data_IF_232142015146
#
_entry.id   IF_232142015146
#
_cell.length_a   1.000
_cell.length_b   1.000
_cell.length_c   1.000
_cell.angle_alpha   90.00
_cell.angle_beta   90.00
_cell.angle_gamma   90.00
#
_symmetry.space_group_name_H-M   'P 1'
#
loop_
_entity.id
_entity.type
_entity.pdbx_description
1 polymer ?
#
# COMPACT_ATOMS: atom_id res chain seq x y z
N UNK A 1 10.63 35.73 -47.06
CA UNK A 1 10.12 35.21 -48.26
C UNK A 1 10.63 33.67 -48.69
N UNK A 2 9.59 32.69 -47.81
CA UNK A 2 9.75 31.53 -48.66
C UNK A 2 8.77 30.97 -47.93
N UNK A 3 7.02 30.51 -48.14
CA UNK A 3 5.95 29.92 -47.84
C UNK A 3 6.66 28.38 -47.83
N UNK A 4 6.44 27.65 -46.84
CA UNK A 4 6.18 26.04 -47.09
C UNK A 4 4.75 25.66 -45.83
N UNK A 5 3.87 25.17 -47.82
CA UNK A 5 2.37 24.95 -47.49
C UNK A 5 2.64 23.07 -46.45
N UNK A 6 1.45 23.14 -45.89
CA UNK A 6 0.74 22.38 -45.35
C UNK A 6 0.19 21.82 -45.86
N UNK A 7 0.48 20.42 -46.50
CA UNK A 7 -0.64 19.27 -46.97
C UNK A 7 -1.85 18.92 -46.18
N UNK A 8 -3.27 19.42 -46.80
CA UNK A 8 -4.29 19.33 -46.45
C UNK A 8 -4.58 17.38 -47.06
N UNK A 9 -4.90 16.68 -46.43
CA UNK A 9 -5.08 15.53 -46.31
C UNK A 9 -6.63 15.22 -46.32
N UNK A 10 -7.21 15.36 -47.17
CA UNK A 10 -9.02 15.07 -47.12
C UNK A 10 -8.79 13.69 -47.75
N UNK A 11 -9.71 12.90 -47.20
CA UNK A 11 -9.88 11.69 -47.52
C UNK A 11 -11.55 11.52 -47.42
N UNK A 12 -11.79 11.68 -48.59
CA UNK A 12 -13.60 11.20 -48.45
C UNK A 12 -13.86 9.85 -48.61
N UNK A 13 -14.62 9.18 -47.69
CA UNK A 13 -15.16 7.95 -47.98
C UNK A 13 -15.89 7.90 -46.82
N UNK A 14 -17.26 8.24 -47.46
CA UNK A 14 -18.54 7.88 -46.92
C UNK A 14 -19.01 6.34 -47.21
N UNK A 15 -18.96 6.01 -45.54
CA UNK A 15 -19.64 4.59 -45.79
C UNK A 15 -20.49 4.60 -43.80
N UNK A 16 -21.54 4.78 -44.13
CA UNK A 16 -22.29 4.51 -43.06
C UNK A 16 -21.96 2.88 -42.77
N UNK A 17 -21.60 2.59 -41.61
CA UNK A 17 -21.28 0.94 -41.36
C UNK A 17 -22.02 0.73 -40.09
N UNK A 18 -23.48 0.13 -40.26
CA UNK A 18 -23.80 -0.72 -39.24
C UNK A 18 -23.43 -0.89 -38.14
N UNK A 19 -24.60 -0.79 -36.97
CA UNK A 19 -24.49 -0.92 -35.85
C UNK A 19 -24.27 -2.63 -35.74
N UNK A 20 -22.75 -3.25 -35.26
CA UNK A 20 -22.39 -4.75 -35.03
C UNK A 20 -23.05 -4.87 -33.67
N UNK A 21 -24.12 -5.36 -33.59
CA UNK A 21 -24.57 -6.12 -32.33
C UNK A 21 -23.75 -7.27 -32.05
N UNK A 22 -23.11 -7.22 -30.96
CA UNK A 22 -22.79 -8.81 -30.48
C UNK A 22 -21.47 -8.78 -30.81
N UNK A 23 -20.52 -8.00 -30.41
CA UNK A 23 -19.06 -8.06 -29.71
C UNK A 23 -18.98 -7.86 -28.22
N UNK A 24 -18.67 -9.34 -27.95
CA UNK A 24 -17.75 -9.43 -26.33
C UNK A 24 -17.00 -8.21 -26.27
N UNK A 25 -16.80 -7.40 -25.62
CA UNK A 25 -15.54 -6.66 -24.93
C UNK A 25 -14.31 -7.49 -24.95
N UNK A 26 -13.64 -7.43 -25.70
CA UNK A 26 -12.19 -8.21 -25.50
C UNK A 26 -11.71 -7.50 -24.64
N UNK A 27 -11.55 -7.96 -23.49
CA UNK A 27 -11.17 -7.28 -22.14
C UNK A 27 -9.56 -6.97 -22.98
N UNK A 28 -9.29 -5.73 -22.95
CA UNK A 28 -7.78 -5.30 -23.47
C UNK A 28 -7.29 -5.34 -22.06
N UNK A 29 -6.06 -5.31 -22.08
CA UNK A 29 -5.09 -5.43 -20.95
C UNK A 29 -5.23 -4.46 -20.06
N UNK A 30 -5.68 -3.49 -20.58
CA UNK A 30 -6.03 -2.38 -18.89
C UNK A 30 -7.18 -2.28 -18.59
N UNK A 31 -8.17 -3.11 -19.11
CA UNK A 31 -9.61 -3.10 -18.76
C UNK A 31 -9.23 -4.57 -17.76
N UNK A 32 -8.50 -5.21 -17.76
CA UNK A 32 -8.03 -6.49 -16.84
C UNK A 32 -7.23 -6.17 -15.27
N UNK A 33 -6.66 -5.25 -15.71
CA UNK A 33 -5.86 -3.99 -14.41
C UNK A 33 -6.38 -3.70 -13.47
N UNK A 34 -7.23 -2.55 -14.72
CA UNK A 34 -8.46 -1.93 -13.54
C UNK A 34 -9.40 -3.15 -13.00
N UNK A 35 -10.15 -3.74 -13.60
CA UNK A 35 -10.91 -4.77 -12.84
C UNK A 35 -10.55 -5.82 -11.86
N UNK A 36 -9.14 -5.98 -12.04
CA UNK A 36 -8.23 -6.55 -11.27
C UNK A 36 -7.85 -5.79 -9.88
N UNK A 37 -7.43 -4.28 -9.65
CA UNK A 37 -7.44 -3.35 -8.92
C UNK A 37 -8.64 -3.31 -8.33
N UNK A 38 -9.24 -3.27 -8.75
CA UNK A 38 -11.23 -2.75 -8.39
C UNK A 38 -11.43 -4.11 -7.49
N UNK A 39 -11.27 -5.39 -7.77
CA UNK A 39 -11.50 -6.25 -7.11
C UNK A 39 -10.61 -6.54 -6.00
N UNK A 40 -9.73 -6.76 -6.00
CA UNK A 40 -8.17 -6.63 -4.90
C UNK A 40 -8.66 -5.86 -3.98
N UNK A 41 -9.01 -4.48 -4.50
CA UNK A 41 -9.51 -3.30 -3.53
C UNK A 41 -10.36 -3.66 -2.46
N UNK A 42 -11.69 -4.24 -2.99
CA UNK A 42 -12.81 -4.65 -2.64
C UNK A 42 -12.91 -5.35 -1.87
N UNK A 43 -12.01 -6.75 -2.09
CA UNK A 43 -11.94 -7.70 -1.04
C UNK A 43 -10.88 -7.23 0.44
N UNK A 44 -9.98 -6.36 -0.40
CA UNK A 44 -9.33 -5.93 1.50
C UNK A 44 -9.93 -4.48 2.15
N UNK A 45 -11.07 -3.96 1.83
CA UNK A 45 -12.20 -3.19 2.32
C UNK A 45 -12.89 -3.76 2.93
N UNK A 46 -13.22 -5.02 2.42
CA UNK A 46 -14.33 -5.60 2.84
C UNK A 46 -14.04 -6.22 4.38
N UNK A 47 -12.50 -7.42 4.27
CA UNK A 47 -11.90 -7.97 5.11
C UNK A 47 -11.10 -6.93 6.63
N UNK A 48 -10.90 -5.69 5.73
CA UNK A 48 -10.39 -4.97 6.61
C UNK A 48 -11.45 -4.42 7.14
N UNK A 49 -12.46 -4.10 7.04
CA UNK A 49 -14.05 -4.00 7.82
C UNK A 49 -14.15 -5.16 9.32
N UNK A 50 -14.38 -6.21 8.52
CA UNK A 50 -14.56 -7.38 9.44
C UNK A 50 -13.82 -7.73 10.22
N UNK A 51 -12.79 -7.77 9.92
CA UNK A 51 -11.66 -8.14 10.87
C UNK A 51 -10.89 -7.07 11.53
N UNK A 52 -10.97 -5.83 10.96
CA UNK A 52 -10.21 -5.02 12.10
C UNK A 52 -9.02 -4.33 11.43
N UNK A 53 -8.22 -5.31 10.49
CA UNK A 53 -6.84 -5.31 9.93
C UNK A 53 -6.81 -3.98 10.10
N UNK A 54 -5.51 -3.54 10.84
CA UNK A 54 -4.54 -2.64 10.83
C UNK A 54 -3.38 -2.80 11.62
N UNK A 55 -2.00 -2.48 11.46
CA UNK A 55 -0.93 -2.32 12.20
C UNK A 55 -0.72 -1.89 13.44
N UNK A 56 -1.74 -0.34 13.65
CA UNK A 56 -1.64 0.55 14.77
C UNK A 56 -2.42 -0.35 16.10
N UNK A 57 -4.04 -0.91 15.43
CA UNK A 57 -4.57 -1.56 15.94
C UNK A 57 -4.34 -2.82 17.20
N UNK A 58 -2.67 -3.33 15.95
CA UNK A 58 -2.42 -4.58 16.29
C UNK A 58 -1.49 -3.83 17.53
N UNK A 59 -0.48 -2.97 17.31
CA UNK A 59 0.62 -2.68 18.09
C UNK A 59 0.08 -2.40 19.24
N UNK A 60 -1.02 -1.28 19.33
CA UNK A 60 -2.01 -1.03 20.83
C UNK A 60 -2.38 -2.24 21.71
N UNK A 61 -3.38 -2.80 20.60
CA UNK A 61 -3.44 -4.32 21.12
C UNK A 61 -2.75 -5.64 21.97
N UNK A 62 -1.63 -5.48 21.46
CA UNK A 62 -0.95 -6.45 22.00
C UNK A 62 0.43 -5.69 23.00
N UNK A 63 0.32 -3.88 23.04
CA UNK A 63 1.62 -3.77 24.33
C UNK A 63 0.28 -2.85 25.09
N UNK A 64 -0.69 -2.55 25.05
CA UNK A 64 -1.59 -1.87 25.84
C UNK A 64 -2.39 -3.18 26.90
N UNK A 65 -3.23 -4.01 26.06
CA UNK A 65 -4.41 -4.74 26.77
C UNK A 65 -3.78 -6.53 26.39
N UNK A 66 -2.29 -6.63 25.81
CA UNK A 66 -1.89 -7.86 26.05
C UNK A 66 -2.71 -8.55 24.95
N UNK A 67 -3.95 -8.38 23.96
CA UNK A 67 -4.18 -9.48 22.98
C UNK A 67 -3.12 -9.05 21.72
N UNK A 68 -2.60 -10.38 21.77
CA UNK A 68 -1.59 -10.52 20.37
C UNK A 68 -2.79 -10.85 19.58
N UNK A 69 -3.59 -11.05 19.22
CA UNK A 69 -4.88 -11.91 18.11
C UNK A 69 -4.06 -10.97 17.18
N UNK A 70 -4.56 -9.58 16.61
CA UNK A 70 -4.42 -9.01 15.81
C UNK A 70 -2.91 -8.87 15.48
N UNK A 71 -1.62 -8.38 16.00
CA UNK A 71 0.11 -8.41 15.67
C UNK A 71 -0.27 -10.01 14.82
N UNK A 72 -0.81 -11.24 15.21
CA UNK A 72 -0.61 -12.62 14.87
C UNK A 72 -1.30 -12.48 13.26
N UNK A 73 -2.58 -11.76 12.98
CA UNK A 73 -2.98 -11.72 12.31
C UNK A 73 -2.38 -10.88 10.76
N UNK A 74 -1.55 -9.81 11.35
CA UNK A 74 -0.32 -9.20 10.65
C UNK A 74 0.55 -9.81 9.82
N UNK A 75 1.46 -10.53 11.34
CA UNK A 75 2.54 -11.27 11.02
C UNK A 75 2.14 -12.59 10.04
N UNK A 76 0.75 -13.35 10.12
CA UNK A 76 -0.10 -14.41 9.03
C UNK A 76 0.02 -13.40 7.78
N UNK A 77 0.13 -12.23 7.63
CA UNK A 77 -0.43 -11.95 6.13
C UNK A 77 0.95 -11.50 5.43
N UNK A 78 2.41 -11.12 6.58
CA UNK A 78 3.54 -10.88 6.11
C UNK A 78 3.95 -12.26 5.42
N UNK A 79 3.73 -13.37 5.95
CA UNK A 79 4.34 -14.42 6.27
C UNK A 79 3.78 -15.21 4.85
N UNK A 80 2.37 -15.09 4.50
CA UNK A 80 1.75 -15.61 3.43
C UNK A 80 2.33 -14.68 2.38
N UNK A 81 2.23 -13.60 2.42
CA UNK A 81 3.17 -12.88 1.33
C UNK A 81 4.16 -12.82 0.93
N UNK A 82 5.37 -12.99 1.54
CA UNK A 82 6.38 -13.56 1.50
C UNK A 82 6.64 -14.87 0.21
N UNK A 83 5.65 -15.78 0.93
CA UNK A 83 5.57 -17.06 0.50
C UNK A 83 5.58 -16.89 -1.04
N UNK A 84 3.63 -16.70 -0.97
CA UNK A 84 2.86 -16.25 -2.26
C UNK A 84 3.81 -15.81 -2.71
N UNK A 85 4.63 -14.35 -2.88
CA UNK A 85 5.46 -13.79 -3.82
C UNK A 85 6.44 -14.07 -4.25
N UNK A 86 7.27 -14.79 -3.41
CA UNK A 86 8.76 -15.90 -3.88
C UNK A 86 8.20 -16.75 -4.41
N UNK A 87 6.67 -17.66 -4.14
CA UNK A 87 6.35 -18.45 -5.31
C UNK A 87 6.21 -17.72 -6.98
N UNK A 88 5.85 -16.89 -7.13
CA UNK A 88 5.16 -16.43 -8.21
C UNK A 88 6.86 -16.14 -8.90
N UNK A 89 7.86 -15.52 -8.42
CA UNK A 89 8.88 -14.78 -8.71
C UNK A 89 9.59 -16.12 -9.37
N UNK A 90 9.67 -17.23 -8.53
CA UNK A 90 10.21 -18.21 -8.71
C UNK A 90 9.42 -19.21 -9.83
N UNK A 91 8.60 -19.28 -9.81
CA UNK A 91 7.58 -19.93 -11.05
C UNK A 91 7.94 -18.96 -12.61
N UNK A 92 8.69 -17.83 -12.51
CA UNK A 92 9.03 -16.80 -13.49
C UNK A 92 7.84 -16.02 -13.96
N UNK A 93 6.25 -16.05 -13.32
CA UNK A 93 5.13 -15.42 -13.43
C UNK A 93 5.24 -13.68 -13.42
N UNK A 94 6.46 -13.40 -12.46
CA UNK A 94 6.32 -11.75 -11.97
C UNK A 94 8.08 -11.88 -12.09
N UNK A 95 8.47 -10.43 -12.77
CA UNK A 95 9.77 -9.94 -12.43
C UNK A 95 9.34 -9.04 -11.59
N UNK A 96 10.00 -9.55 -9.78
CA UNK A 96 9.85 -8.52 -8.84
C UNK A 96 11.25 -7.38 -8.72
N UNK A 97 12.08 -7.53 -9.55
CA UNK A 97 12.84 -7.05 -9.53
C UNK A 97 12.69 -5.93 -10.24
N UNK A 98 11.46 -5.35 -11.37
CA UNK A 98 11.63 -4.47 -11.87
C UNK A 98 10.54 -3.79 -11.11
N UNK A 99 10.68 -3.81 -9.68
CA UNK A 99 9.62 -3.00 -8.81
C UNK A 99 10.46 -1.86 -8.10
N UNK A 100 9.82 -0.64 -7.76
CA UNK A 100 10.04 0.02 -6.82
C UNK A 100 11.18 -0.44 -5.33
N UNK A 101 10.94 -1.10 -5.20
CA UNK A 101 11.74 -1.64 -3.63
C UNK A 101 12.94 -2.16 -3.87
N UNK A 102 13.10 -3.30 -5.11
CA UNK A 102 14.33 -3.69 -5.32
C UNK A 102 15.66 -2.94 -6.15
N UNK A 103 14.92 -1.24 -6.16
CA UNK A 103 16.46 -0.50 -6.60
C UNK A 103 17.37 -0.75 -6.27
N UNK A 104 18.56 -0.38 -6.88
CA UNK A 104 19.79 -0.54 -6.33
C UNK A 104 20.53 1.13 -5.15
N UNK A 105 19.76 2.45 -5.81
CA UNK A 105 20.30 3.18 -5.38
C UNK A 105 18.82 4.02 -4.48
N UNK A 106 19.11 3.77 -2.50
CA UNK A 106 17.94 4.32 -1.82
C UNK A 106 18.71 4.91 -0.67
N UNK A 107 18.36 5.61 -0.27
CA UNK A 107 18.47 6.53 1.19
C UNK A 107 18.67 5.98 2.36
N UNK A 108 19.06 5.48 2.90
CA UNK A 108 18.44 3.95 4.32
C UNK A 108 18.05 5.18 5.19
N UNK A 109 18.47 6.49 5.56
CA UNK A 109 18.30 7.70 6.74
C UNK A 109 17.21 7.94 6.28
N UNK A 110 16.40 8.55 4.98
CA UNK A 110 15.63 9.01 4.78
C UNK A 110 14.56 8.52 4.41
N UNK A 111 14.68 6.97 4.33
CA UNK A 111 13.53 5.47 4.33
C UNK A 111 13.08 5.49 5.50
N UNK A 112 14.40 5.37 6.72
CA UNK A 112 14.29 5.06 8.20
C UNK A 112 13.21 6.41 8.97
N UNK A 113 13.46 8.02 8.59
CA UNK A 113 12.61 8.84 9.30
C UNK A 113 11.79 9.17 8.74
N UNK A 114 11.55 8.98 7.02
CA UNK A 114 10.00 8.91 6.68
C UNK A 114 9.29 8.11 7.16
N UNK A 115 9.80 6.55 7.48
CA UNK A 115 9.01 5.60 8.41
C UNK A 115 8.20 5.98 9.68
N UNK A 116 9.76 6.70 10.44
CA UNK A 116 9.71 7.45 11.83
C UNK A 116 8.63 8.23 11.86
N UNK A 117 8.27 9.30 11.04
CA UNK A 117 7.02 10.15 10.74
C UNK A 117 5.69 9.73 10.65
N UNK A 118 5.65 8.54 9.17
CA UNK A 118 4.51 8.17 9.12
C UNK A 118 4.19 7.45 10.37
N UNK A 119 4.79 6.13 11.43
CA UNK A 119 4.68 5.60 12.49
C UNK A 119 3.94 6.45 13.50
N UNK A 120 4.62 7.59 13.56
CA UNK A 120 4.07 8.40 15.08
C UNK A 120 2.73 9.41 14.39
N UNK A 121 2.93 9.95 12.87
CA UNK A 121 1.66 10.28 12.32
C UNK A 121 0.74 9.24 12.13
N UNK A 122 0.22 8.26 12.34
CA UNK A 122 -0.27 7.00 12.56
C UNK A 122 -0.87 6.60 13.75
N UNK A 123 -0.63 7.05 14.84
CA UNK A 123 -0.70 7.33 16.39
C UNK A 123 -1.59 8.26 16.73
N UNK A 124 -1.10 9.61 16.07
CA UNK A 124 -2.09 10.75 15.95
C UNK A 124 -3.10 10.96 15.39
N UNK A 125 -3.15 10.49 14.44
CA UNK A 125 -4.40 10.17 13.23
C UNK A 125 -5.35 8.94 13.44
N UNK A 126 -4.86 7.97 14.58
CA UNK A 126 -5.57 6.59 15.20
C UNK A 126 -6.22 5.46 14.20
N UNK A 127 -4.77 5.96 13.41
CA UNK A 127 -5.13 4.76 12.04
C UNK A 127 -4.22 4.95 11.10
N UNK A 128 -3.49 3.89 10.27
CA UNK A 128 -2.97 4.57 8.97
C UNK A 128 -3.82 4.64 7.46
N UNK A 129 -3.36 5.06 6.41
CA UNK A 129 -3.99 5.72 5.42
C UNK A 129 -5.07 4.64 4.73
N UNK A 130 -4.56 3.64 4.28
CA UNK A 130 -5.54 2.15 4.27
C UNK A 130 -6.55 2.14 5.58
N UNK A 131 -6.43 2.25 6.71
CA UNK A 131 -7.78 1.90 7.60
C UNK A 131 -8.48 2.96 7.34
N UNK A 132 -7.91 4.14 7.25
CA UNK A 132 -8.93 5.77 6.98
C UNK A 132 -9.73 5.44 5.77
N UNK A 133 -9.27 4.92 4.74
CA UNK A 133 -10.40 4.57 3.58
C UNK A 133 -11.18 3.49 4.11
N UNK A 134 -11.02 2.61 4.53
CA UNK A 134 -11.80 1.56 5.22
C UNK A 134 -12.80 2.35 6.14
N UNK A 135 -12.58 2.86 6.74
CA UNK A 135 -13.37 3.36 7.98
C UNK A 135 -14.53 4.70 7.20
N UNK A 136 -13.46 5.26 6.29
CA UNK A 136 -14.38 6.15 5.67
C UNK A 136 -15.45 5.30 4.55
N UNK A 137 -14.96 4.04 4.29
CA UNK A 137 -16.67 3.26 3.82
C UNK A 137 -17.31 3.16 5.27
N UNK A 138 -16.67 2.62 6.12
CA UNK A 138 -18.14 2.65 7.07
C UNK A 138 -18.84 4.07 7.29
N UNK A 139 -18.57 5.23 6.88
CA UNK A 139 -19.72 6.36 6.97
C UNK A 139 -18.31 7.47 8.34
N UNK A 140 -17.32 7.42 8.44
CA UNK A 140 -16.86 8.01 9.36
C UNK A 140 -16.01 9.09 8.78
N UNK A 141 -16.78 10.31 8.59
CA UNK A 141 -16.06 11.25 8.31
C UNK A 141 -14.72 12.17 8.92
N UNK A 142 -14.47 11.76 10.24
CA UNK A 142 -13.29 12.37 10.76
C UNK A 142 -12.08 11.17 9.63
N UNK A 143 -12.36 9.91 8.95
CA UNK A 143 -11.20 9.03 8.40
C UNK A 143 -11.22 10.22 7.20
N UNK A 144 -12.42 11.00 6.54
CA UNK A 144 -12.19 11.99 4.97
C UNK A 144 -11.38 12.78 5.21
N UNK A 145 -11.39 13.35 6.56
CA UNK A 145 -10.03 14.49 6.63
C UNK A 145 -8.83 14.00 7.10
N UNK A 146 -8.94 12.82 7.53
CA UNK A 146 -7.02 12.35 7.64
C UNK A 146 -6.90 11.60 5.92
N UNK A 147 -8.02 10.98 5.04
CA UNK A 147 -7.55 10.58 3.79
C UNK A 147 -7.62 11.96 3.20
N UNK A 148 -8.13 13.51 2.79
CA UNK A 148 -7.58 14.34 1.86
C UNK A 148 -6.39 14.98 2.58
N UNK A 149 -6.34 15.08 3.64
CA UNK A 149 -5.16 15.85 4.54
C UNK A 149 -4.00 14.88 3.72
N UNK A 150 -3.56 13.40 4.04
CA UNK A 150 -2.68 13.33 3.54
C UNK A 150 -2.43 12.83 2.61
N UNK A 151 -3.81 12.92 1.62
CA UNK A 151 -3.14 12.85 -0.11
C UNK A 151 -2.84 14.42 -0.16
N UNK A 152 -3.04 15.47 0.38
CA UNK A 152 -2.64 16.72 0.28
C UNK A 152 -0.89 16.36 0.38
N UNK A 153 -0.64 16.33 1.51
CA UNK A 153 0.40 16.25 2.10
C UNK A 153 1.83 15.52 0.92
N UNK A 154 0.90 14.08 0.70
CA UNK A 154 1.69 13.29 -0.39
C UNK A 154 1.78 14.02 -1.52
N UNK A 155 0.91 14.40 -1.99
CA UNK A 155 0.78 14.83 -3.36
C UNK A 155 2.18 16.09 -2.84
N UNK A 156 2.24 17.02 -2.32
CA UNK A 156 3.19 17.72 -1.84
C UNK A 156 4.90 17.15 -2.11
N UNK A 157 5.03 16.36 -1.40
CA UNK A 157 5.83 15.42 -1.11
C UNK A 157 6.44 14.74 -2.25
N UNK A 158 5.57 14.63 -3.14
CA UNK A 158 6.11 13.65 -4.24
C UNK A 158 6.34 14.91 -5.44
N UNK A 159 5.10 15.81 -6.03
CA UNK A 159 5.23 16.28 -6.89
C UNK A 159 5.26 18.38 -6.89
N UNK A 160 4.81 18.57 -5.43
CA UNK A 160 4.66 19.83 -5.55
C UNK A 160 5.84 20.53 -4.19
N UNK A 161 5.32 21.51 -3.49
CA UNK A 161 6.10 22.02 -2.90
C UNK A 161 7.49 21.46 -1.88
N UNK A 162 6.90 20.43 -1.57
CA UNK A 162 7.91 19.82 -0.68
C UNK A 162 9.19 18.74 -1.39
N UNK A 163 9.05 18.50 -2.62
CA UNK A 163 9.03 17.89 -3.44
C UNK A 163 11.03 18.10 -3.81
N UNK A 164 11.44 19.15 -3.93
CA UNK A 164 12.78 19.52 -4.45
C UNK A 164 13.55 19.13 -2.63
N UNK A 165 12.84 19.70 -1.31
CA UNK A 165 13.37 19.10 -0.23
C UNK A 165 14.05 17.62 -0.10
N UNK A 166 12.58 16.85 -0.58
CA UNK A 166 12.82 15.48 -0.55
C UNK A 166 13.85 15.19 -1.80
N UNK A 167 14.16 15.14 -2.67
CA UNK A 167 14.81 15.06 -3.77
C UNK A 167 16.43 15.21 -3.04
N UNK A 168 16.86 17.04 -2.62
CA UNK A 168 17.83 17.10 -1.73
C UNK A 168 18.26 16.04 -1.09
N UNK A 169 17.66 15.61 0.22
CA UNK A 169 17.79 14.74 0.70
C UNK A 169 18.15 13.45 0.47
N UNK A 170 17.61 13.18 -0.30
CA UNK A 170 17.67 12.13 -0.99
C UNK A 170 19.02 11.91 -1.53
N UNK A 171 19.32 13.22 -2.36
CA UNK A 171 20.95 13.04 -3.20
C UNK A 171 21.50 13.09 -2.05
N UNK A 172 21.71 13.80 -0.88
CA UNK A 172 22.56 13.55 0.39
C UNK A 172 23.25 12.62 0.71
N UNK A 173 22.31 11.94 0.86
CA UNK A 173 22.48 10.61 1.58
C UNK A 173 22.23 9.03 0.53
N UNK A 174 22.05 9.12 -0.86
CA UNK A 174 22.04 8.32 -1.12
C UNK A 174 23.29 7.46 -1.37
N UNK A 175 22.98 5.73 -0.97
CA UNK A 175 24.00 4.86 -0.50
C UNK A 175 23.90 3.75 -2.25
N UNK A 176 24.72 3.83 -3.19
CA UNK A 176 24.81 1.92 -3.44
C UNK A 176 24.93 1.30 -3.07
N UNK A 177 23.66 0.30 -2.03
CA UNK A 177 24.05 -0.88 -1.85
C UNK A 177 24.37 -2.01 -2.67
N UNK A 178 25.67 -2.96 -2.36
CA UNK A 178 25.80 -3.39 -2.85
C UNK A 178 25.08 -5.15 -3.06
N UNK A 179 24.23 -5.12 -2.02
CA UNK A 179 23.06 -5.69 -1.96
C UNK A 179 21.52 -5.26 -1.65
N UNK A 180 20.82 -5.10 -2.35
CA UNK A 180 19.32 -4.62 -2.42
C UNK A 180 18.31 -5.55 -1.77
N UNK A 181 18.84 -6.57 -0.98
CA UNK A 181 17.53 -7.78 -0.41
C UNK A 181 18.44 -8.42 0.05
N UNK A 182 17.74 -9.20 1.08
CA UNK A 182 18.36 -10.73 2.09
C UNK A 182 18.80 -11.57 0.89
N UNK A 183 17.90 -11.98 0.04
CA UNK A 183 18.68 -13.02 -0.70
C UNK A 183 19.96 -12.64 -1.33
N UNK A 184 20.56 -11.45 -1.68
CA UNK A 184 21.30 -10.70 -2.47
C UNK A 184 22.72 -10.68 -1.40
N UNK A 185 22.50 -10.84 0.16
CA UNK A 185 23.25 -10.55 0.91
C UNK A 185 24.09 -12.56 1.21
N UNK A 186 22.98 -13.18 0.89
CA UNK A 186 23.04 -14.50 1.10
C UNK A 186 23.67 -15.46 0.13
N UNK A 187 23.19 -14.71 -1.10
CA UNK A 187 24.52 -14.69 -2.50
C UNK A 187 25.65 -14.23 -2.36
N UNK A 188 25.74 -13.06 -1.99
CA UNK A 188 27.12 -12.84 -1.64
C UNK A 188 28.24 -13.52 -0.61
N UNK A 189 27.73 -14.46 0.03
CA UNK A 189 28.04 -15.25 1.33
C UNK A 189 28.56 -17.05 0.51
N UNK A 190 28.07 -16.90 -0.76
CA UNK A 190 28.48 -18.20 -1.36
C UNK A 190 27.48 -19.48 -2.03
N UNK A 191 25.70 -18.46 -1.60
CA UNK A 191 24.85 -19.35 -2.03
C UNK A 191 24.52 -18.91 -3.47
N UNK A 192 23.94 -19.83 -3.95
CA UNK A 192 23.30 -19.59 -5.41
C UNK A 192 22.25 -19.33 -5.10
N UNK A 193 21.92 -17.74 -6.34
CA UNK A 193 20.79 -16.78 -6.17
C UNK A 193 19.19 -17.57 -5.66
N UNK A 194 19.41 -18.56 -6.44
CA UNK A 194 18.30 -19.15 -6.15
C UNK A 194 17.85 -20.17 -4.88
N UNK A 195 19.13 -20.63 -4.61
CA UNK A 195 18.97 -21.14 -2.71
C UNK A 195 18.82 -20.38 -1.91
N UNK A 196 19.68 -19.03 -1.99
CA UNK A 196 19.60 -17.63 -1.25
C UNK A 196 18.05 -17.24 -1.36
N UNK A 197 16.60 -16.92 -2.36
CA UNK A 197 16.22 -16.87 -2.30
C UNK A 197 15.09 -17.42 -1.47
N UNK A 198 15.11 -18.80 -1.61
CA UNK A 198 14.35 -19.71 -1.24
C UNK A 198 14.28 -20.14 -0.01
N UNK A 199 15.64 -20.03 0.42
CA UNK A 199 15.93 -20.20 1.95
C UNK A 199 15.91 -18.84 2.77
N UNK A 200 15.70 -17.72 2.29
CA UNK A 200 15.13 -16.22 3.07
C UNK A 200 13.76 -16.27 2.76
N UNK A 201 13.05 -17.11 2.02
CA UNK A 201 11.87 -17.28 1.43
C UNK A 201 11.10 -17.73 2.68
N UNK A 202 11.25 -19.17 2.97
CA UNK A 202 10.93 -20.24 3.77
C UNK A 202 11.74 -20.12 5.34
N UNK A 203 12.40 -19.56 5.31
CA UNK A 203 13.08 -19.64 6.86
C UNK A 203 12.14 -18.20 7.64
N UNK A 204 11.94 -17.15 6.61
CA UNK A 204 11.32 -15.93 6.88
C UNK A 204 9.73 -16.08 7.01
N UNK A 205 9.10 -16.65 6.04
CA UNK A 205 7.94 -17.25 6.50
C UNK A 205 7.33 -18.04 7.34
N UNK A 206 8.16 -19.51 7.10
CA UNK A 206 7.82 -20.15 8.08
C UNK A 206 7.96 -19.67 9.90
N UNK A 207 9.49 -18.95 10.05
CA UNK A 207 8.85 -18.40 11.59
C UNK A 207 7.81 -17.33 11.68
N UNK A 208 7.23 -16.49 10.66
CA UNK A 208 6.16 -15.41 10.79
C UNK A 208 4.65 -16.60 11.07
N UNK A 209 4.74 -17.60 10.27
CA UNK A 209 3.70 -18.29 10.10
C UNK A 209 3.87 -19.37 11.80
N UNK A 210 5.01 -20.00 12.34
CA UNK A 210 4.95 -20.43 13.52
C UNK A 210 4.62 -19.11 14.64
N UNK A 211 5.01 -18.38 14.21
CA UNK A 211 4.62 -17.06 15.61
C UNK A 211 3.13 -17.09 15.45
N UNK A 212 2.55 -16.38 14.35
CA UNK A 212 1.32 -16.73 14.15
C UNK A 212 0.34 -17.66 15.05
N UNK A 213 0.92 -19.26 14.79
CA UNK A 213 0.14 -20.61 15.19
C UNK A 213 0.47 -20.68 16.69
N UNK A 214 1.48 -19.77 17.03
CA UNK A 214 2.00 -20.75 18.46
C UNK A 214 0.92 -20.61 19.97
N UNK A 215 0.47 -19.35 19.31
CA UNK A 215 -0.95 -18.75 20.49
C UNK A 215 -1.87 -19.39 20.02
N UNK A 216 -2.66 -20.49 21.16
CA UNK A 216 -4.11 -20.17 21.50
C UNK A 216 -4.92 -20.02 20.83
N UNK A 217 -5.36 -18.52 21.24
CA UNK A 217 -6.53 -17.91 21.29
C UNK A 217 -6.26 -17.42 19.92
N UNK A 218 -5.09 -17.60 19.12
CA UNK A 218 -5.15 -17.05 17.99
C UNK A 218 -5.93 -17.94 16.65
N UNK A 219 -5.36 -19.19 16.94
CA UNK A 219 -5.92 -20.64 16.47
C UNK A 219 -6.88 -20.60 16.50
N UNK A 220 -7.66 -20.48 17.55
CA UNK A 220 -9.35 -20.00 18.05
C UNK A 220 -10.11 -19.15 17.45
N UNK A 221 -9.24 -18.02 16.89
CA UNK A 221 -10.12 -16.63 15.91
C UNK A 221 -10.12 -17.52 14.26
N UNK A 222 -11.19 -18.19 14.00
CA UNK A 222 -10.95 -18.34 12.36
C UNK A 222 -10.87 -16.97 11.43
N UNK A 223 -11.87 -15.82 11.99
CA UNK A 223 -11.68 -15.00 11.29
C UNK A 223 -10.57 -14.26 11.37
N UNK A 224 -9.70 -14.35 12.06
CA UNK A 224 -8.28 -13.04 11.96
C UNK A 224 -7.42 -14.13 11.20
N UNK A 225 -7.63 -15.27 11.20
CA UNK A 225 -7.07 -16.23 10.74
C UNK A 225 -7.30 -15.98 9.16
N UNK A 226 -8.71 -16.19 8.79
CA UNK A 226 -9.01 -16.05 7.30
C UNK A 226 -8.69 -14.85 6.67
N UNK A 227 -8.61 -13.59 7.40
CA UNK A 227 -7.83 -12.06 7.70
C UNK A 227 -6.67 -12.67 7.08
N UNK A 228 -5.63 -12.78 7.70
CA UNK A 228 -3.97 -12.99 7.28
C UNK A 228 -4.10 -13.28 6.13
N UNK A 229 -4.73 -14.51 5.85
CA UNK A 229 -4.46 -15.64 4.91
C UNK A 229 -4.77 -14.52 3.53
N UNK A 230 -5.48 -13.99 3.67
CA UNK A 230 -6.51 -13.19 2.25
C UNK A 230 -5.72 -12.06 2.19
N UNK A 231 -5.44 -11.15 3.14
CA UNK A 231 -4.96 -10.06 3.19
C UNK A 231 -3.04 -10.12 2.14
N UNK A 232 -2.73 -11.52 2.73
CA UNK A 232 -1.21 -11.96 2.04
C UNK A 232 -1.90 -12.64 0.76
N UNK A 233 -2.56 -12.84 0.23
CA UNK A 233 -2.63 -13.60 -0.64
C UNK A 233 -3.25 -12.10 -1.75
N UNK A 234 -3.80 -11.41 -1.67
CA UNK A 234 -4.15 -10.46 -2.15
C UNK A 234 -2.73 -9.56 -2.19
N UNK A 235 -1.83 -9.42 -1.77
CA UNK A 235 -0.56 -9.02 -1.91
C UNK A 235 0.40 -9.71 -3.31
N UNK A 236 -0.11 -10.85 -2.81
CA UNK A 236 0.38 -11.83 -4.49
C UNK A 236 -0.41 -11.17 -5.53
N UNK A 237 -1.39 -11.62 -5.29
CA UNK A 237 -2.58 -11.00 -6.23
C UNK A 237 -2.26 -9.95 -6.99
N UNK A 238 -1.87 -9.14 -6.23
CA UNK A 238 -1.94 -7.34 -6.36
C UNK A 238 -0.26 -7.95 -7.63
N UNK A 239 0.84 -8.31 -7.21
CA UNK A 239 1.53 -8.72 -8.20
C UNK A 239 1.70 -9.39 -9.29
N UNK A 240 0.65 -10.47 -9.19
CA UNK A 240 0.26 -10.94 -10.37
C UNK A 240 -0.57 -10.21 -11.63
N UNK A 241 -1.26 -9.66 -10.56
CA UNK A 241 -2.03 -8.75 -11.72
C UNK A 241 -1.52 -7.60 -12.08
N UNK A 242 -0.36 -6.66 -11.90
CA UNK A 242 0.56 -6.04 -12.52
C UNK A 242 1.82 -6.33 -13.44
N UNK A 243 2.43 -7.72 -12.43
CA UNK A 243 3.40 -8.40 -13.03
C UNK A 243 3.44 -9.54 -14.97
N UNK A 244 2.24 -9.65 -14.54
CA UNK A 244 1.75 -11.25 -15.66
C UNK A 244 0.59 -10.42 -16.28
N UNK A 245 -0.30 -10.27 -15.42
CA UNK A 245 -1.92 -9.76 -16.33
C UNK A 245 -1.38 -8.20 -17.14
N UNK A 246 -0.71 -7.49 -16.79
CA UNK A 246 -0.47 -6.24 -16.89
C UNK A 246 0.59 -5.86 -17.87
N UNK A 247 1.57 -7.43 -18.38
CA UNK A 247 2.75 -7.46 -18.71
C UNK A 247 2.24 -7.17 -20.52
N UNK A 248 2.98 -6.10 -20.97
CA UNK A 248 2.58 -5.39 -22.43
C UNK A 248 3.95 -4.79 -22.63
N UNK A 249 3.84 -5.22 -23.71
CA UNK A 249 5.05 -4.68 -24.48
C UNK A 249 4.96 -3.66 -25.18
N UNK A 250 3.71 -3.06 -25.47
CA UNK A 250 3.53 -1.82 -25.96
C UNK A 250 3.32 -0.61 -24.80
N UNK A 251 3.03 -1.15 -23.88
CA UNK A 251 1.71 0.07 -22.38
C UNK A 251 2.56 -0.74 -21.08
N UNK A 252 3.74 -0.55 -20.88
CA UNK A 252 4.55 -1.14 -19.69
C UNK A 252 4.03 -0.60 -18.63
N UNK A 253 3.28 -1.33 -17.87
CA UNK A 253 2.68 -1.23 -16.36
C UNK A 253 3.29 -1.09 -15.26
N UNK A 254 4.04 -0.49 -14.19
CA UNK A 254 4.61 -0.78 -13.43
C UNK A 254 4.28 -1.60 -11.93
N UNK A 255 5.37 -2.95 -12.23
CA UNK A 255 4.97 -3.95 -11.94
C UNK A 255 5.03 -3.42 -9.70
N UNK A 256 3.71 -3.02 -9.28
CA UNK A 256 3.21 -2.67 -7.93
C UNK A 256 2.30 -3.84 -7.63
N UNK A 257 2.01 -3.86 -6.13
CA UNK A 257 0.99 -4.69 -5.64
C UNK A 257 0.25 -3.45 -4.49
N UNK A 258 -0.52 -4.00 -3.53
CA UNK A 258 -0.94 -3.11 -2.47
C UNK A 258 -0.22 -2.05 -2.06
N UNK A 259 -0.67 -0.86 -2.09
CA UNK A 259 0.33 0.10 -1.46
C UNK A 259 -0.96 1.28 -1.06
N UNK A 260 -0.84 2.53 -0.33
CA UNK A 260 -1.99 3.25 -0.09
C UNK A 260 -1.53 4.68 -0.17
N UNK A 261 -0.39 5.00 0.17
CA UNK A 261 -0.08 6.50 0.21
C UNK A 261 -0.31 7.07 -1.07
N UNK A 262 0.86 7.10 -2.27
CA UNK A 262 0.47 7.45 -4.05
C UNK A 262 -0.74 7.14 -4.04
N UNK A 263 -0.92 5.73 -4.08
CA UNK A 263 -2.29 5.50 -4.79
C UNK A 263 -3.65 7.06 -4.31
N UNK A 264 -3.34 7.35 -2.76
CA UNK A 264 -4.53 8.22 -2.17
C UNK A 264 -4.31 9.48 -2.94
N UNK A 265 -3.02 9.54 -3.03
CA UNK A 265 -2.36 11.18 -3.49
C UNK A 265 -2.94 11.47 -4.91
N UNK A 266 -2.71 10.04 -5.97
CA UNK A 266 -3.42 9.85 -7.15
C UNK A 266 -5.15 9.47 -7.22
N UNK A 267 -5.58 9.06 -6.44
CA UNK A 267 -7.15 9.00 -6.82
C UNK A 267 -7.63 10.49 -5.97
N UNK A 268 -6.58 11.49 -4.96
CA UNK A 268 -7.29 12.65 -5.02
C UNK A 268 -7.20 13.68 -6.37
N UNK A 269 -6.16 13.35 -7.06
CA UNK A 269 -5.85 14.06 -8.39
C UNK A 269 -6.25 13.75 -9.62
N UNK A 270 -6.89 12.58 -9.33
CA UNK A 270 -7.43 12.16 -10.78
C UNK A 270 -9.19 13.00 -10.36
N UNK A 271 -9.58 12.76 -9.14
CA UNK A 271 -10.78 13.44 -9.13
C UNK A 271 -11.27 14.78 -9.17
N UNK A 272 -10.17 15.37 -9.47
CA UNK A 272 -9.35 17.49 -9.48
C UNK A 272 -9.14 16.83 -11.18
N UNK A 273 -8.37 16.54 -11.50
CA UNK A 273 -7.88 16.94 -13.39
C UNK A 273 -8.51 15.00 -13.65
N UNK A 274 -9.17 14.51 -14.00
CA UNK A 274 -9.74 13.35 -14.70
C UNK A 274 -9.26 13.26 -16.21
N UNK A 275 -9.26 14.23 -16.89
CA UNK A 275 -8.86 14.89 -18.20
C UNK A 275 -7.55 14.44 -18.71
N UNK A 276 -6.86 14.85 -17.41
CA UNK A 276 -4.95 14.91 -17.25
C UNK A 276 -4.85 14.07 -16.88
N UNK A 277 -5.52 12.86 -16.31
CA UNK A 277 -4.68 11.54 -15.56
C UNK A 277 -5.18 10.40 -15.93
N UNK A 278 -4.16 9.22 -15.89
CA UNK A 278 -5.20 7.99 -16.54
C UNK A 278 -5.03 7.34 -15.17
N UNK A 279 -6.50 6.24 -15.44
CA UNK A 279 -6.58 5.36 -14.54
C UNK A 279 -5.56 4.46 -14.42
N UNK A 280 -4.76 3.73 -12.95
CA UNK A 280 -4.27 3.02 -12.73
C UNK A 280 -4.58 2.10 -11.54
N UNK A 281 -3.82 0.95 -11.41
CA UNK A 281 -3.85 -0.03 -10.63
C UNK A 281 -4.38 0.52 -8.98
N UNK A 282 -3.71 1.22 -8.66
CA UNK A 282 -3.75 2.35 -6.93
C UNK A 282 -4.84 2.96 -7.65
N UNK A 283 -4.86 3.55 -8.12
CA UNK A 283 -6.26 4.39 -8.10
C UNK A 283 -7.37 3.47 -8.08
N UNK A 284 -7.18 2.55 -8.53
CA UNK A 284 -8.77 1.78 -8.56
C UNK A 284 -8.77 1.04 -7.70
N UNK A 285 -7.43 0.20 -7.19
CA UNK A 285 -7.97 -0.44 -6.15
C UNK A 285 -8.47 0.67 -4.50
N UNK A 286 -7.88 1.84 -4.56
CA UNK A 286 -7.85 3.13 -3.77
C UNK A 286 -9.92 3.11 -3.50
N UNK A 287 -10.51 3.35 -4.40
CA UNK A 287 -11.91 2.86 -5.25
C UNK A 287 -12.51 1.81 -4.62
N UNK A 288 -11.50 0.85 -5.24
CA UNK A 288 -12.10 -0.49 -4.60
C UNK A 288 -12.30 -0.87 -2.93
N UNK A 289 -11.44 -0.46 -2.36
CA UNK A 289 -11.42 -0.28 -0.66
C UNK A 289 -12.57 0.35 -0.32
N UNK A 290 -12.59 1.78 -0.51
CA UNK A 290 -13.78 1.66 -0.06
C UNK A 290 -15.07 1.26 -0.06
N UNK A 291 -15.29 1.30 -1.73
CA UNK A 291 -16.37 0.22 -2.51
C UNK A 291 -17.05 -0.90 -1.59
N UNK A 292 -15.98 -1.54 -1.38
CA UNK A 292 -15.50 -2.89 -0.70
C UNK A 292 -16.44 -2.80 0.72
N UNK A 293 -15.59 -1.66 1.55
CA UNK A 293 -15.96 -1.34 2.78
C UNK A 293 -17.16 -0.98 2.92
N UNK A 294 -17.78 0.03 1.92
CA UNK A 294 -19.14 0.64 2.44
C UNK A 294 -20.24 -0.83 1.87
N UNK A 295 -20.10 -1.29 0.87
CA UNK A 295 -20.95 -2.52 0.86
C UNK A 295 -20.86 -3.23 2.18
N UNK A 296 -19.56 -3.63 2.79
CA UNK A 296 -19.74 -4.49 3.58
C UNK A 296 -20.78 -3.94 4.70
N UNK A 297 -20.18 -2.18 5.14
CA UNK A 297 -20.64 -1.97 6.12
C UNK A 297 -22.32 -1.42 6.26
N UNK A 298 -22.82 -1.68 4.65
CA UNK A 298 -24.17 -1.51 4.82
C UNK A 298 -24.86 -2.79 5.15
N UNK A 299 -24.38 -4.08 4.79
CA UNK A 299 -24.94 -5.22 4.62
C UNK A 299 -24.99 -5.80 5.82
N UNK A 300 -24.01 -5.46 6.60
CA UNK A 300 -23.66 -6.00 8.51
C UNK A 300 -24.22 -4.88 9.14
N UNK A 301 -25.23 -4.18 8.86
CA UNK A 301 -25.77 -2.50 9.94
C UNK A 301 -24.37 -1.69 10.40
N UNK A 302 -23.37 -1.94 10.01
CA UNK A 302 -22.36 -1.54 10.74
C UNK A 302 -22.15 0.64 10.10
N UNK A 303 -22.59 0.87 9.08
CA UNK A 303 -22.80 2.25 9.05
C UNK A 303 -23.17 2.88 9.63
N UNK A 304 -22.35 4.12 10.38
CA UNK A 304 -22.15 5.01 11.40
C UNK A 304 -21.87 6.49 10.52
N UNK A 305 -22.68 6.93 10.65
CA UNK A 305 -22.20 8.80 10.52
C UNK A 305 -21.29 9.21 11.59
N UNK A 306 -20.29 9.26 12.00
CA UNK A 306 -19.40 10.06 13.29
C UNK A 306 -18.29 10.97 12.34
N UNK A 307 -18.63 12.02 13.43
CA UNK A 307 -18.11 13.63 13.19
C UNK A 307 -16.93 13.52 13.99
N UNK A 308 -16.13 14.60 13.79
CA UNK A 308 -15.37 15.46 15.22
C UNK A 308 -15.89 15.76 16.09
N UNK A 309 -15.25 15.64 17.67
CA UNK A 309 -16.55 16.11 18.31
C UNK A 309 -16.03 17.20 19.43
N UNK A 310 -14.45 17.52 18.47
CA UNK A 310 -14.19 18.47 19.06
C UNK A 310 -12.49 18.95 17.92
N UNK A 311 -12.66 20.47 18.05
CA UNK A 311 -11.25 20.89 16.94
C UNK A 311 -10.24 21.04 17.42
N UNK A 312 -10.01 20.40 18.58
CA UNK A 312 -8.18 19.82 18.79
C UNK A 312 -8.22 18.58 18.52
N UNK A 313 -8.62 17.39 18.11
CA UNK A 313 -9.06 16.29 17.92
C UNK A 313 -9.21 16.51 16.47
N UNK A 314 -9.52 17.02 15.19
CA UNK A 314 -9.55 17.33 14.13
C UNK A 314 -8.31 17.72 13.79
N UNK A 315 -7.37 18.89 14.79
CA UNK A 315 -6.36 19.48 14.17
C UNK A 315 -5.40 18.14 14.78
N UNK A 316 -5.50 17.58 15.77
CA UNK A 316 -4.51 16.61 16.02
C UNK A 316 -4.30 15.34 14.79
N UNK A 317 -5.68 15.39 14.45
CA UNK A 317 -5.68 14.44 13.57
C UNK A 317 -4.98 14.60 11.94
N UNK A 318 -5.64 15.76 12.18
CA UNK A 318 -5.14 16.27 10.29
C UNK A 318 -3.74 16.19 10.61
N UNK A 319 -2.81 17.21 11.86
CA UNK A 319 -1.32 17.16 11.69
C UNK A 319 -0.45 15.38 11.47
N UNK A 320 -1.58 14.77 12.70
CA UNK A 320 -0.57 13.16 11.63
C UNK A 320 -0.88 12.32 10.35
N UNK A 321 -2.16 13.44 10.04
CA UNK A 321 -2.35 13.08 8.51
C UNK A 321 -1.30 13.18 7.35
N UNK A 322 -0.99 15.05 7.77
CA UNK A 322 -0.03 15.55 7.12
C UNK A 322 1.55 14.51 7.37
N UNK A 323 1.42 14.03 8.90
CA UNK A 323 2.87 13.97 8.89
C UNK A 323 3.26 12.28 8.21
N UNK A 324 1.91 11.94 8.27
CA UNK A 324 1.72 10.38 7.12
C UNK A 324 1.90 11.15 5.79
N UNK A 325 1.26 12.06 5.13
CA UNK A 325 1.52 12.03 4.04
C UNK A 325 3.14 12.12 3.56
N UNK A 326 3.41 13.07 4.12
CA UNK A 326 5.23 13.38 4.12
C UNK A 326 5.93 12.00 4.06
N UNK A 327 5.94 11.48 4.99
CA UNK A 327 6.58 10.70 6.27
C UNK A 327 6.51 9.13 4.96
N UNK A 328 5.55 8.99 4.77
CA UNK A 328 5.03 7.93 3.90
C UNK A 328 5.80 7.46 2.39
N UNK A 329 5.75 9.14 1.83
CA UNK A 329 6.63 9.43 0.47
C UNK A 329 7.95 9.51 0.45
N UNK A 330 8.30 9.73 1.15
CA UNK A 330 9.97 9.43 2.09
C UNK A 330 10.52 7.94 2.46
N UNK A 331 9.74 7.71 3.03
CA UNK A 331 9.39 5.77 3.32
C UNK A 331 9.37 4.81 2.38
N UNK A 332 8.98 5.46 0.67
CA UNK A 332 8.30 4.61 -0.76
C UNK A 332 6.74 4.04 -0.36
N UNK A 333 6.41 4.27 0.93
CA UNK A 333 4.80 3.39 1.25
C UNK A 333 4.47 3.67 2.77
N UNK A 334 3.24 2.71 2.86
CA UNK A 334 2.89 2.87 4.31
C UNK A 334 2.94 1.28 4.97
N UNK A 335 2.05 1.47 5.88
CA UNK A 335 2.49 0.19 6.68
C UNK A 335 2.10 -1.37 5.92
N UNK A 336 1.31 -0.66 5.02
CA UNK A 336 0.93 -2.06 4.23
C UNK A 336 2.17 -2.11 3.00
N UNK A 337 2.15 -0.72 2.27
CA UNK A 337 3.32 -0.78 0.98
C UNK A 337 4.51 -1.88 1.37
N UNK A 338 4.97 -1.30 2.77
CA UNK A 338 6.42 -1.02 3.32
C UNK A 338 6.11 -2.88 4.42
N UNK A 339 5.19 -2.65 4.91
CA UNK A 339 5.31 -4.04 5.81
C UNK A 339 4.58 -5.06 5.32
N UNK A 340 3.65 -5.32 4.19
CA UNK A 340 3.27 -6.30 3.38
C UNK A 340 4.19 -6.27 2.09
N UNK A 341 4.03 -5.55 1.35
CA UNK A 341 4.18 -6.09 -0.11
C UNK A 341 5.78 -5.60 -0.38
N UNK A 342 6.15 -4.22 0.09
CA UNK A 342 7.88 -4.33 0.11
C UNK A 342 8.72 -5.60 0.65
N UNK A 343 7.95 -5.78 2.23
CA UNK A 343 8.57 -6.55 2.38
C UNK A 343 8.63 -8.29 1.96
N UNK A 344 7.34 -8.58 1.03
CA UNK A 344 7.03 -9.49 0.64
C UNK A 344 7.80 -10.18 -0.64
N UNK A 345 9.07 -8.73 -1.29
CA UNK A 345 10.14 -8.72 -2.21
C UNK A 345 11.37 -9.26 -1.58
N UNK A 346 11.56 -9.08 0.01
CA UNK A 346 12.66 -9.52 1.23
C UNK A 346 13.65 -8.73 0.86
N UNK A 347 13.17 -6.74 0.31
CA UNK A 347 13.90 -5.72 0.12
C UNK A 347 14.59 -4.91 1.36
N UNK A 348 15.61 -4.98 1.40
CA UNK A 348 16.33 -4.27 3.05
C UNK A 348 16.07 -2.79 2.76
N UNK A 349 15.82 -2.21 1.88
CA UNK A 349 15.23 -1.01 2.09
C UNK A 349 13.81 -0.90 2.89
N UNK A 350 12.55 -1.82 2.38
CA UNK A 350 11.19 -1.94 2.74
C UNK A 350 11.99 -2.52 4.43
N UNK A 351 12.60 -3.04 4.91
CA UNK A 351 12.89 -3.91 6.06
C UNK A 351 13.15 -2.30 7.28
N UNK A 352 13.69 -1.91 6.28
CA UNK A 352 14.40 -0.08 7.35
C UNK A 352 13.19 0.82 7.38
N UNK A 353 12.26 0.91 6.17
CA UNK A 353 11.27 1.52 6.66
C UNK A 353 10.15 1.30 7.53
N UNK A 354 9.88 -0.11 7.31
CA UNK A 354 8.89 -0.81 8.17
C UNK A 354 9.58 -0.57 9.86
N UNK A 355 10.80 -0.73 9.81
CA UNK A 355 11.51 -0.83 11.06
C UNK A 355 10.91 1.00 11.56
N UNK A 356 11.47 1.65 11.17
CA UNK A 356 11.37 3.01 10.97
C UNK A 356 9.44 3.70 11.85
N UNK A 357 8.64 2.69 10.52
CA UNK A 357 6.99 2.79 11.42
C UNK A 357 6.91 2.28 12.34
N UNK A 358 7.49 1.41 13.02
CA UNK A 358 7.52 0.53 14.36
C UNK A 358 8.51 1.65 14.98
N UNK A 359 9.09 2.05 15.40
CA UNK A 359 9.85 2.79 16.33
C UNK A 359 9.22 3.78 16.14
N UNK A 360 8.90 4.54 15.48
CA UNK A 360 7.88 5.96 15.06
C UNK A 360 5.99 5.16 15.89
N UNK A 361 5.98 4.81 15.51
CA UNK A 361 4.94 3.90 16.38
C UNK A 361 4.71 3.82 17.95
N UNK A 362 5.99 3.52 18.44
CA UNK A 362 6.32 2.71 19.38
C UNK A 362 6.52 4.20 20.11
N UNK A 363 7.16 5.22 19.80
CA UNK A 363 7.84 6.41 20.19
C UNK A 363 6.41 7.14 20.71
N UNK A 364 5.38 7.32 19.66
CA UNK A 364 3.44 7.77 20.06
C UNK A 364 3.16 7.27 20.86
N UNK A 365 2.91 5.70 20.99
CA UNK A 365 2.21 4.95 22.22
C UNK A 365 3.02 4.60 23.45
N UNK A 366 3.77 4.77 23.82
CA UNK A 366 4.55 4.43 25.03
C UNK A 366 5.74 5.33 24.96
N UNK A 367 6.46 5.97 24.16
CA UNK A 367 7.73 6.48 24.59
C UNK A 367 7.42 7.91 25.27
N UNK A 368 8.48 9.09 25.11
CA UNK A 368 8.65 10.19 25.51
C UNK A 368 7.28 10.94 24.71
N UNK A 369 7.03 10.98 24.08
CA UNK A 369 6.28 11.53 22.79
C UNK A 369 4.70 10.97 23.07
N UNK A 370 4.60 10.20 24.09
CA UNK A 370 3.02 9.48 24.40
C UNK A 370 2.12 10.47 23.99
N UNK A 371 1.05 9.94 23.28
CA UNK A 371 0.04 10.49 22.67
C UNK A 371 -1.08 10.16 23.68
N UNK A 372 -1.48 10.72 24.45
CA UNK A 372 -2.58 10.79 25.83
C UNK A 372 -3.44 10.05 25.15
N UNK A 373 -4.80 9.61 25.68
CA UNK A 373 -5.93 9.57 25.08
C UNK A 373 -6.58 10.62 25.26
N UNK A 374 -7.58 10.37 24.02
CA UNK A 374 -8.47 11.53 24.07
C UNK A 374 -9.33 11.52 25.00
N UNK A 375 -9.67 12.31 26.05
CA UNK A 375 -10.64 12.04 26.80
C UNK A 375 -11.87 11.90 25.98
N UNK A 376 -12.67 10.87 25.87
CA UNK A 376 -13.98 10.78 25.65
C UNK A 376 -15.04 11.30 26.59
N UNK A 377 -15.07 12.30 26.38
CA UNK A 377 -16.16 13.64 26.92
C UNK A 377 -17.11 13.27 25.33
#
# INVERSE_FOLDING_TARGET
MSSTEIPSYVSNDGRVGGTRSGEVPVLDGGNIIILSGLLIGFVYGSVGLLSGFCLLSSLRGWWADGDGRLIRTYALAIGVAVAATQLLAAGGLVDIGKSIYLQSSFSMPVMFFGGLLFGYGMVLSNGCGSRALVLLGRGNLRSFVVVVVLAIFAQMTLKGLIAPTRIAMVGASQSTATANSVPALLAGAGLSATAARMLAASVISAALIIFAFVHPAFRRSPGQVAAGLVVGLLVAGGWFATGYLGADDFNPVPVTSLTFIAPIADALQYVMLSTGSTLNFGIVTVFGVFAGSLVTALLTGRFQLEGYRSPRHMLRSGGGAALMGAGGVMAFGCSVGQGLTGFSTLALASMIAFAGILFGTAAGLRGALRVGPLATA
#
